data_IF_413359317510
#
_entry.id   IF_413359317510
#
_cell.length_a   1.000
_cell.length_b   1.000
_cell.length_c   1.000
_cell.angle_alpha   90.00
_cell.angle_beta   90.00
_cell.angle_gamma   90.00
#
_symmetry.space_group_name_H-M   'P 1'
#
loop_
_entity.id
_entity.type
_entity.pdbx_description
1 polymer ?
#
# COMPACT_ATOMS: atom_id res chain seq x y z
N UNK A 1 11.13 7.19 3.96
CA UNK A 1 9.81 7.90 3.27
C UNK A 1 9.27 8.40 4.28
N UNK A 2 9.22 9.40 4.74
CA UNK A 2 8.58 10.24 6.38
C UNK A 2 7.65 11.37 5.94
N UNK A 3 6.36 10.45 5.40
CA UNK A 3 5.18 11.64 5.43
C UNK A 3 4.53 11.54 6.69
N UNK A 4 4.27 13.05 7.53
CA UNK A 4 3.45 13.08 8.44
C UNK A 4 1.86 12.74 7.95
N UNK A 5 1.20 12.73 8.80
CA UNK A 5 -0.33 12.17 8.55
C UNK A 5 -1.17 14.33 8.66
N UNK A 6 -1.27 14.62 7.39
CA UNK A 6 -2.71 15.54 7.75
C UNK A 6 -3.90 15.02 6.87
N UNK A 7 -4.64 15.18 8.57
CA UNK A 7 -5.61 15.64 8.20
C UNK A 7 -7.08 14.93 7.17
N UNK A 8 -7.88 14.22 7.62
CA UNK A 8 -9.28 13.90 6.68
C UNK A 8 -9.68 14.98 6.01
N UNK A 9 -9.91 15.35 4.13
CA UNK A 9 -10.75 16.20 3.86
C UNK A 9 -12.70 15.68 4.44
N UNK A 10 -13.28 16.58 4.76
CA UNK A 10 -15.26 16.22 4.93
C UNK A 10 -15.20 17.13 3.84
N UNK A 11 -16.75 15.97 3.05
CA UNK A 11 -17.10 16.27 2.43
C UNK A 11 -17.97 17.62 1.90
N UNK A 12 -17.64 18.50 1.39
CA UNK A 12 -18.56 19.06 0.77
C UNK A 12 -18.25 19.83 -0.58
N UNK A 13 -19.51 20.27 -1.63
CA UNK A 13 -19.28 20.24 -3.11
C UNK A 13 -17.97 21.10 -3.31
N UNK A 14 -17.04 21.04 -4.26
CA UNK A 14 -16.18 21.94 -4.67
C UNK A 14 -16.05 22.57 -5.99
N UNK A 15 -16.25 22.70 -6.19
CA UNK A 15 -16.26 23.51 -8.14
C UNK A 15 -14.91 24.40 -7.96
N UNK A 16 -14.15 25.21 -6.77
CA UNK A 16 -13.38 25.87 -6.44
C UNK A 16 -11.81 24.83 -5.93
N UNK A 17 -12.45 23.56 -5.38
CA UNK A 17 -10.61 22.85 -4.84
C UNK A 17 -10.11 21.84 -6.32
N UNK A 18 -10.85 22.14 -6.92
CA UNK A 18 -9.85 21.89 -8.43
C UNK A 18 -8.55 22.70 -8.81
N UNK A 19 -8.62 23.83 -8.85
CA UNK A 19 -7.60 24.50 -8.99
C UNK A 19 -6.52 24.71 -7.59
N UNK A 20 -7.40 24.54 -6.72
CA UNK A 20 -6.00 24.52 -5.52
C UNK A 20 -5.27 23.05 -5.87
N UNK A 21 -6.35 22.06 -6.03
CA UNK A 21 -5.05 20.83 -6.78
C UNK A 21 -4.19 21.09 -7.78
N UNK A 22 -4.14 21.57 -8.90
CA UNK A 22 -3.67 22.15 -9.83
C UNK A 22 -1.74 22.60 -9.47
N UNK A 23 -1.77 23.44 -8.39
CA UNK A 23 -1.01 23.60 -7.65
C UNK A 23 -0.27 23.11 -6.76
N UNK A 24 -0.53 21.19 -6.78
CA UNK A 24 0.27 20.20 -6.12
C UNK A 24 0.46 19.25 -6.63
N UNK A 25 -0.32 19.12 -8.34
CA UNK A 25 0.37 18.21 -9.26
C UNK A 25 2.18 17.70 -8.96
N UNK A 26 2.87 18.23 -8.66
CA UNK A 26 4.17 18.10 -9.39
C UNK A 26 4.73 17.82 -8.20
N UNK A 27 5.13 16.43 -7.81
CA UNK A 27 5.94 15.76 -7.07
C UNK A 27 7.04 16.56 -7.15
N UNK A 28 7.56 17.29 -6.95
CA UNK A 28 9.28 18.04 -7.42
C UNK A 28 10.01 17.88 -6.71
N UNK A 29 9.95 17.55 -5.33
CA UNK A 29 11.03 16.85 -4.29
C UNK A 29 11.07 15.13 -4.85
N UNK A 30 10.02 14.57 -5.46
CA UNK A 30 10.09 13.30 -5.39
C UNK A 30 11.23 13.00 -6.69
N UNK A 31 10.87 13.83 -7.52
CA UNK A 31 11.51 13.64 -8.83
C UNK A 31 13.02 13.85 -8.96
N UNK A 32 13.38 15.35 -8.39
CA UNK A 32 14.70 15.94 -8.08
C UNK A 32 15.48 14.69 -7.57
N UNK A 33 14.89 14.55 -5.40
CA UNK A 33 15.58 14.40 -4.76
C UNK A 33 15.48 12.81 -4.42
N UNK A 34 14.38 12.35 -4.55
CA UNK A 34 14.35 11.31 -4.29
C UNK A 34 14.63 9.77 -5.18
N UNK A 35 14.51 10.80 -6.87
CA UNK A 35 14.90 9.71 -8.08
C UNK A 35 16.31 10.26 -8.85
N UNK A 36 15.79 11.19 -9.07
CA UNK A 36 17.87 11.77 -10.41
C UNK A 36 18.49 11.78 -9.58
N UNK A 37 18.48 12.64 -8.27
CA UNK A 37 19.70 12.60 -7.42
C UNK A 37 20.21 11.38 -6.83
N UNK A 38 19.53 10.36 -6.68
CA UNK A 38 19.65 8.99 -5.84
C UNK A 38 20.07 7.84 -6.98
N UNK A 39 20.34 9.13 -8.61
CA UNK A 39 20.70 8.05 -9.63
C UNK A 39 19.90 6.84 -10.21
N UNK A 40 18.26 7.06 -10.08
CA UNK A 40 17.33 7.02 -10.75
C UNK A 40 16.39 7.42 -11.89
N UNK A 41 17.21 6.58 -12.96
CA UNK A 41 16.71 8.02 -14.43
C UNK A 41 14.74 8.21 -14.22
N UNK A 42 15.10 9.30 -14.43
CA UNK A 42 13.60 9.96 -14.94
C UNK A 42 13.41 9.79 -16.13
N UNK A 43 12.35 9.35 -16.76
CA UNK A 43 12.44 9.74 -18.27
C UNK A 43 10.54 9.77 -18.40
N UNK A 44 10.45 11.08 -19.33
CA UNK A 44 9.33 11.77 -19.77
C UNK A 44 8.62 11.72 -21.37
N UNK A 45 7.62 10.74 -21.20
CA UNK A 45 7.18 10.61 -22.74
C UNK A 45 5.87 11.74 -22.89
N UNK A 46 5.95 12.55 -23.27
CA UNK A 46 5.09 14.02 -23.69
C UNK A 46 4.10 13.82 -24.76
N UNK A 47 2.77 13.24 -24.63
CA UNK A 47 2.00 13.01 -25.65
C UNK A 47 1.28 14.00 -25.84
N UNK A 48 0.98 15.08 -24.86
CA UNK A 48 -0.22 15.98 -25.40
C UNK A 48 -0.03 16.94 -24.30
N UNK A 49 -0.82 18.02 -23.89
CA UNK A 49 -0.86 18.98 -23.02
C UNK A 49 -0.19 18.71 -21.16
N UNK A 50 1.20 19.32 -21.05
CA UNK A 50 1.31 19.58 -19.56
C UNK A 50 1.84 20.87 -19.71
N UNK A 51 0.45 21.85 -18.87
CA UNK A 51 0.44 22.84 -18.52
C UNK A 51 0.46 23.55 -17.04
N UNK A 52 1.10 25.06 -16.79
CA UNK A 52 0.98 25.06 -15.43
C UNK A 52 1.74 24.41 -14.49
N UNK A 53 1.72 23.81 -13.49
CA UNK A 53 2.54 22.88 -12.66
C UNK A 53 2.87 21.54 -13.59
N UNK A 54 1.56 21.27 -14.26
CA UNK A 54 2.33 19.88 -15.01
C UNK A 54 3.78 20.19 -16.04
N UNK A 55 3.87 21.27 -16.27
CA UNK A 55 4.85 21.24 -17.15
C UNK A 55 6.49 21.21 -16.93
N UNK A 56 6.40 21.13 -14.70
CA UNK A 56 7.77 20.30 -13.97
C UNK A 56 8.02 19.06 -14.55
N UNK A 57 6.80 18.46 -14.94
CA UNK A 57 7.43 16.86 -14.79
C UNK A 57 7.99 16.93 -16.29
N UNK A 58 8.26 16.95 -17.20
CA UNK A 58 9.51 16.99 -18.29
C UNK A 58 10.54 17.80 -17.85
N UNK A 59 10.01 19.11 -17.42
CA UNK A 59 11.16 20.00 -16.51
C UNK A 59 12.08 19.20 -15.60
N UNK A 60 11.90 18.48 -15.20
CA UNK A 60 12.46 18.13 -14.08
C UNK A 60 13.22 16.46 -14.30
N UNK A 61 12.60 16.15 -15.64
CA UNK A 61 13.06 14.66 -16.00
C UNK A 61 14.57 14.50 -16.70
N UNK A 62 15.41 14.03 -16.50
CA UNK A 62 16.45 13.44 -17.00
C UNK A 62 16.31 13.29 -18.78
N UNK A 63 15.71 12.69 -19.01
CA UNK A 63 15.03 12.52 -20.81
C UNK A 63 13.59 12.76 -20.85
N UNK A 64 13.79 13.90 -22.19
CA UNK A 64 12.53 14.47 -22.43
C UNK A 64 12.11 13.94 -23.90
N UNK A 65 10.87 13.31 -24.42
CA UNK A 65 10.33 13.05 -25.47
C UNK A 65 9.25 14.23 -25.80
N UNK A 66 9.06 14.89 -26.86
CA UNK A 66 8.09 15.37 -27.34
C UNK A 66 7.35 14.78 -28.67
N UNK A 67 6.12 14.97 -28.50
CA UNK A 67 5.89 14.58 -30.24
C UNK A 67 4.87 15.96 -31.03
N UNK A 68 5.69 15.66 -32.46
CA UNK A 68 5.81 17.00 -33.11
C UNK A 68 4.24 17.68 -33.52
N UNK A 69 3.87 18.33 -33.22
CA UNK A 69 2.63 18.96 -33.33
C UNK A 69 1.31 18.53 -32.63
N UNK A 70 1.58 17.82 -31.78
CA UNK A 70 0.84 17.37 -30.38
C UNK A 70 1.07 17.64 -28.69
N UNK A 71 2.07 17.43 -28.59
CA UNK A 71 2.87 17.96 -27.95
C UNK A 71 3.03 19.59 -27.00
N UNK A 72 2.74 19.61 -25.90
CA UNK A 72 2.08 21.39 -25.92
C UNK A 72 2.67 21.33 -24.51
N UNK A 73 3.61 21.62 -24.03
CA UNK A 73 4.33 22.15 -22.88
C UNK A 73 4.59 23.79 -22.53
N UNK A 74 3.83 24.22 -21.27
CA UNK A 74 4.20 25.63 -20.99
C UNK A 74 3.74 26.46 -19.10
N UNK A 75 4.29 26.95 -18.82
CA UNK A 75 4.06 27.86 -17.46
C UNK A 75 2.23 27.81 -17.55
N UNK A 76 2.19 29.00 -18.60
CA UNK A 76 0.98 30.00 -18.79
C UNK A 76 0.64 29.17 -20.28
N UNK A 77 -0.56 29.01 -20.45
CA UNK A 77 -1.46 28.77 -21.80
C UNK A 77 -1.40 30.04 -22.29
N UNK A 78 -1.96 30.15 -23.97
CA UNK A 78 -2.15 31.64 -24.72
C UNK A 78 -3.31 32.32 -24.23
N UNK A 79 -4.07 31.56 -23.61
CA UNK A 79 -4.86 32.59 -22.71
C UNK A 79 -4.40 33.34 -21.94
N UNK A 80 -3.65 32.90 -21.01
CA UNK A 80 -2.64 33.71 -19.31
C UNK A 80 -1.89 34.25 -20.25
N UNK A 81 -1.05 34.46 -21.33
CA UNK A 81 -0.59 35.55 -21.70
C UNK A 81 -0.87 36.30 -21.90
N UNK A 82 -2.06 36.02 -23.20
CA UNK A 82 -3.08 37.28 -23.38
C UNK A 82 -3.60 38.29 -22.41
N UNK A 83 -4.15 37.42 -21.39
CA UNK A 83 -4.39 38.40 -20.50
C UNK A 83 -3.29 38.69 -19.11
N UNK A 84 -1.99 38.27 -19.22
CA UNK A 84 -0.86 38.90 -18.59
C UNK A 84 0.04 40.00 -18.76
N UNK A 85 -0.23 39.71 -20.16
CA UNK A 85 0.85 40.62 -21.31
C UNK A 85 0.12 41.57 -22.36
N UNK A 86 -0.73 40.53 -23.02
CA UNK A 86 -1.15 41.62 -24.04
C UNK A 86 -1.14 40.91 -25.16
N UNK A 87 -0.22 40.09 -25.37
CA UNK A 87 1.04 39.40 -26.46
C UNK A 87 -0.18 37.98 -26.83
N UNK A 88 -0.46 37.85 -27.83
CA UNK A 88 -0.84 37.03 -28.48
C UNK A 88 -0.72 36.18 -29.25
N UNK A 89 -0.16 34.90 -28.50
CA UNK A 89 0.45 33.35 -29.38
C UNK A 89 -0.29 32.60 -29.56
N UNK A 90 -0.37 31.56 -30.47
CA UNK A 90 -0.79 30.10 -30.42
C UNK A 90 -0.08 29.06 -29.71
N UNK A 91 -0.76 27.58 -29.84
CA UNK A 91 0.08 26.77 -28.41
C UNK A 91 1.43 26.03 -29.09
N UNK A 92 1.26 26.23 -30.36
CA UNK A 92 2.80 25.32 -31.48
C UNK A 92 3.75 26.02 -31.23
N UNK A 93 3.66 27.90 -31.05
CA UNK A 93 4.41 28.71 -31.24
C UNK A 93 5.04 29.36 -29.62
N UNK A 94 3.80 29.04 -28.83
CA UNK A 94 4.66 29.08 -27.34
C UNK A 94 5.27 28.18 -26.54
N UNK A 95 4.95 26.72 -27.30
CA UNK A 95 4.87 25.32 -25.99
C UNK A 95 5.37 24.23 -26.92
N UNK A 96 4.88 24.30 -28.29
CA UNK A 96 5.02 22.90 -29.21
C UNK A 96 6.74 22.19 -29.35
N UNK A 97 6.20 20.98 -29.27
CA UNK A 97 7.48 19.83 -29.64
C UNK A 97 8.46 20.37 -30.07
N UNK A 98 8.24 21.44 -31.04
CA UNK A 98 9.50 21.59 -32.54
C UNK A 98 10.06 23.14 -31.72
N UNK A 99 9.20 23.62 -31.07
CA UNK A 99 10.19 25.05 -30.24
C UNK A 99 11.07 24.43 -29.48
N UNK A 100 10.42 23.43 -28.26
CA UNK A 100 11.26 23.04 -27.00
C UNK A 100 12.57 21.90 -27.68
N UNK A 101 12.25 21.58 -28.35
CA UNK A 101 13.64 20.79 -29.28
C UNK A 101 14.47 21.59 -29.87
N UNK A 102 14.25 22.64 -30.34
CA UNK A 102 14.82 23.45 -31.26
C UNK A 102 15.61 24.91 -30.75
N UNK A 103 14.63 25.46 -29.58
CA UNK A 103 15.08 26.45 -29.45
C UNK A 103 14.99 26.39 -27.69
N UNK A 104 14.28 25.92 -27.35
CA UNK A 104 14.53 26.28 -26.01
C UNK A 104 15.18 25.52 -25.21
N UNK A 105 15.12 24.18 -25.79
CA UNK A 105 16.18 22.77 -25.13
C UNK A 105 15.58 21.99 -23.82
N UNK A 106 14.06 21.86 -24.04
CA UNK A 106 13.39 21.49 -22.73
C UNK A 106 13.07 19.69 -23.47
N UNK A 107 13.34 19.85 -24.52
CA UNK A 107 13.02 18.36 -25.30
C UNK A 107 14.20 17.95 -25.91
N UNK A 108 14.74 16.61 -25.14
CA UNK A 108 16.20 16.48 -25.86
C UNK A 108 15.55 15.05 -27.29
N UNK A 109 14.64 15.15 -27.07
CA UNK A 109 13.75 14.07 -28.32
C UNK A 109 12.73 14.44 -29.09
N UNK A 110 12.87 14.49 -30.10
CA UNK A 110 11.12 15.23 -31.09
C UNK A 110 11.09 13.70 -31.45
N UNK A 111 9.94 13.62 -31.22
CA UNK A 111 9.14 11.87 -32.38
C UNK A 111 8.40 12.71 -33.23
N UNK A 112 7.83 11.62 -33.72
CA UNK A 112 6.73 11.78 -34.73
C UNK A 112 5.35 11.85 -34.54
N UNK A 113 5.22 10.70 -33.89
CA UNK A 113 4.31 10.28 -33.30
C UNK A 113 4.31 9.50 -31.91
N UNK A 114 3.00 9.09 -31.83
CA UNK A 114 2.78 8.49 -29.94
C UNK A 114 3.85 6.94 -29.99
N UNK A 115 3.85 6.52 -31.59
CA UNK A 115 4.26 4.71 -31.32
C UNK A 115 6.01 5.27 -31.33
N UNK A 116 6.72 6.52 -31.89
CA UNK A 116 7.85 6.96 -32.55
C UNK A 116 8.50 7.43 -31.18
N UNK A 117 7.67 7.99 -30.19
CA UNK A 117 7.94 8.19 -28.79
C UNK A 117 8.29 7.08 -28.08
N UNK A 118 7.52 6.26 -28.00
CA UNK A 118 7.26 4.74 -27.10
C UNK A 118 8.70 4.31 -28.04
N UNK A 119 9.01 4.12 -28.91
CA UNK A 119 10.22 3.80 -29.34
C UNK A 119 11.32 4.29 -28.87
N UNK A 120 11.06 5.63 -29.04
CA UNK A 120 12.24 6.43 -28.04
C UNK A 120 12.65 5.83 -26.78
N UNK A 121 11.59 6.15 -25.76
CA UNK A 121 11.78 5.99 -24.83
C UNK A 121 11.96 4.24 -24.49
N UNK A 122 11.70 3.78 -25.36
CA UNK A 122 12.08 2.22 -25.24
C UNK A 122 14.11 2.28 -25.57
N UNK A 123 14.38 2.62 -26.27
CA UNK A 123 16.06 3.20 -26.58
C UNK A 123 16.63 3.69 -25.24
N UNK A 124 16.01 4.53 -24.91
CA UNK A 124 16.73 5.51 -23.56
C UNK A 124 17.12 4.67 -22.24
N UNK A 125 15.77 3.60 -22.38
CA UNK A 125 15.69 2.75 -21.37
C UNK A 125 17.25 1.56 -21.67
N UNK A 126 17.37 1.28 -23.19
CA UNK A 126 18.23 0.24 -23.23
C UNK A 126 20.29 0.60 -22.89
N UNK A 127 19.91 2.29 -22.55
CA UNK A 127 21.20 2.99 -22.76
C UNK A 127 21.50 2.89 -21.32
N UNK A 128 20.51 2.91 -20.03
CA UNK A 128 20.84 3.11 -18.56
C UNK A 128 22.25 2.41 -18.44
N UNK A 129 22.28 1.48 -18.69
CA UNK A 129 23.25 0.14 -17.98
C UNK A 129 22.62 -0.40 -16.25
N UNK A 130 21.51 -0.90 -17.08
CA UNK A 130 21.01 -0.99 -15.69
C UNK A 130 21.50 -1.87 -14.78
N UNK A 131 21.32 -1.91 -13.41
CA UNK A 131 21.71 -3.22 -12.89
C UNK A 131 21.01 -3.20 -11.48
N UNK A 132 20.51 -4.66 -11.31
CA UNK A 132 20.00 -4.98 -10.13
C UNK A 132 21.19 -5.08 -8.90
N UNK A 133 20.55 -4.68 -7.60
CA UNK A 133 21.35 -4.68 -6.32
C UNK A 133 21.14 -5.69 -5.32
N UNK A 134 20.00 -6.15 -5.36
CA UNK A 134 19.59 -7.55 -4.61
C UNK A 134 20.03 -8.59 -5.26
N UNK A 135 20.06 -9.29 -4.09
CA UNK A 135 20.04 -10.85 -4.80
C UNK A 135 19.00 -11.57 -5.77
N UNK A 136 20.00 -12.33 -6.75
CA UNK A 136 18.54 -13.16 -7.15
C UNK A 136 17.99 -14.34 -6.83
N UNK A 137 17.01 -14.83 -6.93
CA UNK A 137 16.40 -16.19 -6.63
C UNK A 137 17.79 -17.40 -5.98
N UNK A 138 17.44 -17.85 -4.99
CA UNK A 138 18.64 -18.57 -4.05
C UNK A 138 18.08 -19.85 -4.24
N UNK A 139 16.74 -19.88 -4.21
CA UNK A 139 15.86 -21.54 -4.36
C UNK A 139 15.34 -21.92 -5.63
N UNK A 140 15.33 -23.31 -5.07
CA UNK A 140 14.36 -23.55 -6.56
C UNK A 140 12.88 -23.55 -6.64
N UNK A 141 12.61 -22.63 -7.94
CA UNK A 141 11.31 -21.95 -7.72
C UNK A 141 10.07 -23.32 -8.42
N UNK A 142 9.81 -24.38 -7.87
CA UNK A 142 9.07 -25.58 -8.07
C UNK A 142 8.12 -24.65 -7.74
N UNK A 143 6.39 -25.56 -8.25
CA UNK A 143 5.49 -25.00 -8.96
C UNK A 143 4.61 -25.87 -6.85
N UNK A 144 3.61 -25.40 -6.29
CA UNK A 144 2.60 -25.68 -5.45
C UNK A 144 2.28 -26.70 -6.13
N UNK A 145 2.54 -28.27 -4.74
CA UNK A 145 1.67 -28.92 -5.09
C UNK A 145 0.10 -28.86 -4.88
N UNK A 146 -0.54 -28.14 -4.57
CA UNK A 146 -1.37 -27.67 -4.73
C UNK A 146 -2.17 -26.81 -5.51
N UNK A 147 -3.37 -27.36 -6.50
CA UNK A 147 -3.61 -26.54 -7.23
C UNK A 147 -4.54 -25.31 -7.18
N UNK A 148 -4.18 -24.06 -7.22
CA UNK A 148 -3.78 -22.58 -7.54
C UNK A 148 -5.66 -22.35 -7.18
N UNK A 149 -6.51 -22.96 -7.79
CA UNK A 149 -7.86 -22.70 -8.05
C UNK A 149 -8.78 -23.19 -6.51
N UNK A 150 -7.92 -23.97 -5.89
CA UNK A 150 -8.88 -24.11 -4.55
C UNK A 150 -8.68 -23.01 -3.63
N UNK A 151 -7.66 -21.82 -3.71
CA UNK A 151 -7.93 -21.30 -3.05
C UNK A 151 -9.04 -20.01 -3.13
N UNK A 152 -9.95 -20.12 -3.84
CA UNK A 152 -11.22 -19.70 -4.10
C UNK A 152 -12.35 -20.40 -2.81
N UNK A 153 -12.20 -21.47 -2.64
CA UNK A 153 -12.71 -22.00 -1.63
C UNK A 153 -12.38 -22.35 -0.18
N UNK A 154 -11.02 -21.34 -0.08
CA UNK A 154 -10.69 -21.37 1.23
C UNK A 154 -11.36 -20.31 1.91
N UNK A 155 -11.71 -19.63 1.85
CA UNK A 155 -12.41 -18.42 2.51
C UNK A 155 -13.78 -18.68 2.83
N UNK A 156 -14.62 -18.64 3.89
CA UNK A 156 -15.85 -18.40 4.65
C UNK A 156 -15.80 -17.34 3.46
N UNK A 157 -17.43 -17.50 3.12
CA UNK A 157 -18.44 -16.63 2.89
C UNK A 157 -18.83 -15.41 4.24
N UNK A 158 -18.68 -15.99 5.32
CA UNK A 158 -18.92 -15.61 6.35
C UNK A 158 -17.47 -15.03 7.25
N UNK A 159 -17.32 -13.73 7.11
CA UNK A 159 -16.12 -13.19 7.51
C UNK A 159 -15.89 -13.76 9.18
N UNK A 160 -16.55 -14.31 9.92
CA UNK A 160 -16.51 -14.78 11.53
C UNK A 160 -15.75 -15.58 10.99
N UNK A 161 -15.74 -16.45 10.16
CA UNK A 161 -15.27 -17.62 10.27
C UNK A 161 -13.94 -18.06 9.87
N UNK A 162 -13.29 -18.34 11.17
CA UNK A 162 -11.42 -18.11 10.50
C UNK A 162 -11.44 -19.78 9.45
N UNK A 163 -10.07 -19.68 9.22
CA UNK A 163 -9.29 -20.43 8.15
C UNK A 163 -8.44 -20.48 8.30
N UNK A 164 -7.60 -21.81 8.02
CA UNK A 164 -6.26 -22.10 8.35
C UNK A 164 -5.35 -21.43 7.41
N UNK A 165 -4.32 -20.46 7.69
CA UNK A 165 -3.70 -19.85 6.09
C UNK A 165 -2.51 -20.54 6.02
N UNK A 166 -2.29 -22.17 6.50
CA UNK A 166 -1.48 -22.81 6.20
C UNK A 166 -2.27 -24.07 4.46
N UNK A 167 -3.47 -23.60 4.42
CA UNK A 167 -3.52 -23.61 3.20
C UNK A 167 -3.40 -22.87 2.14
N UNK A 168 -3.43 -21.70 2.20
CA UNK A 168 -3.20 -20.69 1.50
C UNK A 168 -1.84 -20.59 1.13
N UNK A 169 -1.12 -20.93 2.23
CA UNK A 169 0.54 -20.99 2.31
C UNK A 169 0.53 -22.79 1.26
N UNK A 170 0.40 -23.05 1.09
CA UNK A 170 0.45 -24.85 0.54
C UNK A 170 0.09 -24.54 -0.88
N UNK A 171 -0.61 -23.22 -1.15
CA UNK A 171 -0.90 -23.36 -2.81
C UNK A 171 -0.33 -21.80 -3.41
N UNK A 172 0.30 -21.21 -2.41
CA UNK A 172 1.65 -20.10 -2.91
C UNK A 172 2.63 -20.39 -2.76
N UNK A 173 3.93 -20.74 -1.63
CA UNK A 173 5.06 -21.07 -1.82
C UNK A 173 5.24 -22.17 -2.45
N UNK A 174 6.56 -22.07 -2.89
CA UNK A 174 7.48 -22.92 -3.43
C UNK A 174 7.38 -24.28 -3.35
N UNK A 175 6.99 -25.40 -4.04
CA UNK A 175 6.91 -26.76 -3.38
C UNK A 175 6.43 -27.05 -2.24
N UNK A 176 5.32 -26.29 -2.18
CA UNK A 176 4.71 -26.12 -0.49
C UNK A 176 5.30 -26.68 0.50
N UNK A 177 6.44 -25.96 0.63
CA UNK A 177 7.47 -26.43 1.75
C UNK A 177 7.19 -25.07 2.72
N UNK A 178 7.06 -25.17 4.20
CA UNK A 178 6.86 -23.87 5.07
C UNK A 178 7.44 -24.41 5.76
N UNK A 179 8.48 -24.20 6.61
CA UNK A 179 9.38 -23.79 7.81
C UNK A 179 8.84 -23.46 8.48
N UNK A 180 7.90 -24.05 10.12
CA UNK A 180 6.63 -22.98 10.65
C UNK A 180 8.15 -23.06 11.71
N UNK A 181 8.16 -21.62 12.25
CA UNK A 181 8.78 -20.76 13.77
C UNK A 181 7.66 -21.13 14.68
N UNK A 182 8.21 -21.55 15.59
CA UNK A 182 7.07 -21.72 16.73
C UNK A 182 6.08 -22.21 16.86
N UNK A 183 5.46 -23.66 16.17
CA UNK A 183 4.39 -24.13 15.87
C UNK A 183 3.27 -24.26 16.79
N UNK A 184 4.17 -24.48 18.07
CA UNK A 184 3.23 -24.74 19.33
C UNK A 184 3.10 -23.50 20.19
N UNK A 185 3.05 -22.35 19.84
CA UNK A 185 3.01 -21.28 20.54
C UNK A 185 2.68 -20.02 19.83
N UNK A 186 1.93 -19.57 20.64
CA UNK A 186 0.97 -18.36 19.60
C UNK A 186 0.42 -18.72 18.53
N UNK A 187 -0.32 -19.85 18.78
CA UNK A 187 -1.33 -20.55 17.59
C UNK A 187 -1.83 -20.01 16.64
N UNK A 188 -2.37 -18.83 17.36
CA UNK A 188 -3.45 -17.51 15.86
C UNK A 188 -2.62 -17.22 14.85
N UNK A 189 -1.45 -17.08 15.01
CA UNK A 189 -0.06 -16.30 14.40
C UNK A 189 0.17 -17.85 13.56
N UNK A 190 0.37 -17.89 12.28
CA UNK A 190 1.69 -18.82 12.04
C UNK A 190 2.95 -17.92 11.22
N UNK A 191 3.99 -18.15 11.73
CA UNK A 191 4.88 -17.50 11.04
C UNK A 191 6.01 -18.17 10.72
N UNK A 192 6.49 -18.95 9.49
CA UNK A 192 7.29 -19.48 9.03
C UNK A 192 8.43 -18.76 8.06
N UNK A 193 9.34 -19.66 7.54
CA UNK A 193 9.76 -19.10 6.41
C UNK A 193 9.50 -20.12 5.14
N UNK A 194 9.66 -20.17 3.87
CA UNK A 194 9.37 -20.25 2.33
C UNK A 194 9.88 -19.38 1.49
N UNK A 195 9.91 -19.90 0.35
CA UNK A 195 10.27 -19.06 -1.22
C UNK A 195 9.12 -19.20 -1.75
N UNK A 196 9.13 -17.96 -2.59
CA UNK A 196 8.10 -17.63 -3.48
C UNK A 196 8.96 -17.70 -5.21
N UNK A 197 8.67 -18.03 -6.40
CA UNK A 197 9.59 -18.19 -6.86
C UNK A 197 11.02 -18.14 -7.32
N UNK A 198 11.22 -18.86 -5.67
CA UNK A 198 12.70 -18.78 -5.88
C UNK A 198 13.55 -17.78 -4.68
N UNK A 199 12.68 -16.55 -4.48
CA UNK A 199 13.22 -15.71 -3.45
C UNK A 199 12.74 -16.33 -2.50
N UNK A 200 13.40 -16.28 -1.44
CA UNK A 200 13.39 -16.19 0.19
C UNK A 200 12.53 -15.34 1.00
N UNK A 201 11.72 -15.48 1.86
CA UNK A 201 10.45 -14.96 2.21
C UNK A 201 10.19 -15.57 3.89
N UNK A 202 10.12 -14.16 4.96
CA UNK A 202 9.41 -14.75 6.59
C UNK A 202 7.80 -14.42 5.96
N UNK A 203 6.91 -15.24 6.57
CA UNK A 203 5.91 -15.03 6.65
C UNK A 203 4.85 -14.75 7.67
N UNK A 204 4.14 -14.38 8.29
CA UNK A 204 3.56 -14.13 9.05
C UNK A 204 2.21 -14.40 8.73
N UNK A 205 1.15 -14.87 9.26
CA UNK A 205 -0.42 -15.36 8.57
C UNK A 205 -1.36 -15.62 9.72
N UNK A 206 -2.47 -14.86 9.82
CA UNK A 206 -3.34 -14.82 11.18
C UNK A 206 -4.26 -16.12 10.93
N UNK A 207 -4.34 -17.24 11.77
CA UNK A 207 -4.88 -18.13 11.79
C UNK A 207 -6.41 -18.52 12.65
N UNK A 208 -6.49 -17.31 14.01
CA UNK A 208 -7.69 -17.67 14.38
C UNK A 208 -8.31 -16.01 15.02
N UNK A 209 -7.84 -15.11 14.02
CA UNK A 209 -8.28 -13.75 13.73
C UNK A 209 -7.95 -12.87 14.85
N UNK A 210 -8.02 -13.36 16.44
CA UNK A 210 -7.29 -12.78 17.33
C UNK A 210 -6.09 -12.64 17.12
N UNK A 211 -5.20 -11.65 18.09
CA UNK A 211 -3.67 -11.74 18.31
C UNK A 211 -3.44 -11.78 19.61
N UNK A 212 -2.84 -12.33 20.82
CA UNK A 212 -3.19 -12.57 22.24
C UNK A 212 -1.62 -11.92 22.54
N UNK A 213 -1.29 -12.16 23.54
CA UNK A 213 0.12 -12.10 24.22
C UNK A 213 1.27 -12.82 23.84
N UNK A 214 0.81 -14.06 23.22
CA UNK A 214 2.03 -14.91 22.66
C UNK A 214 1.74 -14.79 21.61
N UNK A 215 1.24 -14.63 20.29
CA UNK A 215 1.25 -14.26 18.73
C UNK A 215 2.12 -13.15 19.22
N UNK A 216 1.90 -11.81 20.03
CA UNK A 216 2.45 -10.36 19.85
C UNK A 216 3.73 -10.76 20.09
N UNK A 217 4.69 -11.90 20.78
CA UNK A 217 5.96 -12.19 21.63
C UNK A 217 6.68 -12.52 20.25
N UNK A 218 5.54 -13.41 19.85
CA UNK A 218 5.89 -14.76 18.67
C UNK A 218 6.58 -13.17 17.59
N UNK A 219 5.69 -13.01 17.00
CA UNK A 219 5.75 -12.11 15.92
C UNK A 219 6.64 -11.22 15.98
N UNK A 220 7.22 -10.57 16.92
CA UNK A 220 8.12 -9.60 17.41
C UNK A 220 9.79 -10.42 16.81
N UNK A 221 9.86 -11.79 17.92
CA UNK A 221 11.15 -12.33 17.42
C UNK A 221 11.02 -12.66 15.96
N UNK A 222 10.41 -13.20 15.56
CA UNK A 222 10.42 -13.74 14.07
C UNK A 222 10.36 -12.70 12.93
N UNK A 223 10.20 -11.17 13.49
CA UNK A 223 9.92 -9.90 13.15
C UNK A 223 11.87 -9.70 12.77
N UNK A 224 12.53 -10.04 14.24
CA UNK A 224 13.71 -9.60 13.84
C UNK A 224 14.93 -10.46 13.82
N UNK A 225 14.13 -11.84 13.87
CA UNK A 225 15.16 -12.67 12.71
C UNK A 225 15.35 -12.94 11.12
N UNK A 226 13.87 -11.93 10.46
CA UNK A 226 14.10 -11.26 9.40
C UNK A 226 14.70 -10.49 9.39
N UNK A 227 15.04 -9.71 10.44
CA UNK A 227 15.75 -8.03 10.07
C UNK A 227 17.54 -8.65 10.13
N UNK A 228 17.40 -10.00 10.76
CA UNK A 228 19.09 -10.61 10.99
C UNK A 228 19.34 -11.05 9.76
N UNK A 229 19.01 -11.86 9.03
CA UNK A 229 19.34 -12.27 7.91
C UNK A 229 18.79 -11.44 6.91
N UNK A 230 18.34 -10.29 6.75
CA UNK A 230 17.80 -9.11 5.62
C UNK A 230 17.09 -10.38 4.32
N UNK A 231 15.65 -10.57 5.43
CA UNK A 231 14.87 -11.51 4.52
C UNK A 231 13.52 -10.91 4.42
N UNK A 232 12.78 -10.70 2.98
CA UNK A 232 12.06 -9.82 3.34
C UNK A 232 10.17 -10.69 3.97
N UNK A 233 9.46 -9.87 4.47
CA UNK A 233 8.14 -10.05 5.39
C UNK A 233 7.47 -10.18 4.33
N UNK A 234 6.18 -11.45 4.43
CA UNK A 234 4.95 -11.25 3.67
C UNK A 234 4.17 -11.54 5.10
N UNK A 235 3.13 -10.36 4.93
CA UNK A 235 2.14 -10.61 5.98
C UNK A 235 0.48 -10.97 5.36
N UNK A 236 -0.26 -12.04 5.78
CA UNK A 236 -1.19 -12.66 5.34
C UNK A 236 -2.34 -11.75 6.38
N UNK A 237 -3.46 -10.82 5.98
CA UNK A 237 -4.50 -10.44 7.47
C UNK A 237 -5.46 -10.94 6.91
N UNK A 238 -5.81 -11.65 8.22
CA UNK A 238 -7.15 -11.81 8.90
C UNK A 238 -7.10 -11.99 10.04
N UNK A 239 -7.79 -10.64 10.65
CA UNK A 239 -7.47 -10.11 11.80
C UNK A 239 -8.75 -9.52 12.41
N UNK A 240 -9.33 -10.09 13.04
CA UNK A 240 -10.04 -9.17 14.35
C UNK A 240 -9.43 -7.77 15.23
N UNK A 241 -8.29 -8.18 15.65
CA UNK A 241 -7.44 -7.42 16.33
C UNK A 241 -7.09 -8.22 17.33
N UNK A 242 -6.46 -7.59 18.56
CA UNK A 242 -6.00 -7.82 19.91
C UNK A 242 -7.11 -8.65 20.99
N UNK A 243 -7.22 -9.47 21.86
CA UNK A 243 -7.89 -9.75 22.85
C UNK A 243 -8.03 -8.85 23.65
N UNK A 244 -9.43 -8.64 23.87
CA UNK A 244 -9.97 -7.64 25.02
C UNK A 244 -11.00 -8.39 26.21
N UNK A 245 -9.95 -8.08 27.25
CA UNK A 245 -10.39 -8.56 28.78
C UNK A 245 -9.22 -8.06 30.19
N UNK A 246 -10.10 -7.94 30.94
CA UNK A 246 -9.17 -7.74 32.34
C UNK A 246 -8.09 -8.36 32.50
N UNK A 247 -7.76 -9.83 32.57
CA UNK A 247 -6.74 -10.46 32.57
C UNK A 247 -5.59 -10.59 31.78
N UNK A 248 -6.23 -10.03 30.15
CA UNK A 248 -5.60 -10.12 29.22
C UNK A 248 -4.58 -8.50 29.06
N UNK A 249 -5.37 -7.55 29.78
CA UNK A 249 -4.92 -6.30 29.80
C UNK A 249 -3.56 -5.92 31.05
N UNK A 250 -4.23 -7.10 32.26
CA UNK A 250 -3.27 -6.91 33.24
C UNK A 250 -2.01 -7.91 33.16
N UNK A 251 -2.35 -8.65 32.05
CA UNK A 251 -0.93 -9.31 31.41
C UNK A 251 -0.36 -9.12 30.92
N UNK A 252 -0.79 -7.78 30.36
CA UNK A 252 0.42 -6.56 29.40
C UNK A 252 0.04 -6.99 27.77
N UNK A 253 -1.14 -7.45 27.86
CA UNK A 253 -1.54 -7.33 25.86
C UNK A 253 -1.49 -5.89 25.22
N UNK A 254 -0.74 -4.94 25.71
CA UNK A 254 -0.84 -3.72 25.03
C UNK A 254 0.62 -3.57 24.84
N UNK A 255 1.58 -3.88 26.05
CA UNK A 255 2.94 -3.63 25.84
C UNK A 255 3.57 -5.03 24.86
N UNK A 256 2.75 -5.99 25.24
CA UNK A 256 3.26 -6.78 23.93
C UNK A 256 2.83 -6.41 22.53
N UNK A 257 1.85 -5.78 22.59
CA UNK A 257 1.30 -5.45 20.78
C UNK A 257 2.07 -4.37 20.32
N UNK A 258 2.44 -3.46 21.38
CA UNK A 258 3.16 -2.38 21.45
C UNK A 258 5.01 -3.08 21.03
N UNK A 259 5.24 -4.48 21.26
CA UNK A 259 6.72 -4.86 20.90
C UNK A 259 6.49 -5.40 19.65
N UNK A 260 5.21 -5.92 18.95
CA UNK A 260 4.97 -5.98 17.70
C UNK A 260 4.89 -5.12 16.56
N UNK A 261 4.07 -4.17 17.14
CA UNK A 261 4.31 -2.52 16.45
C UNK A 261 5.92 -2.33 15.84
N UNK A 262 6.76 -2.25 17.49
CA UNK A 262 7.82 -1.39 17.04
C UNK A 262 8.70 -2.24 16.15
N UNK A 263 8.60 -4.05 16.47
CA UNK A 263 9.26 -4.30 15.51
C UNK A 263 8.80 -4.27 13.85
N UNK A 264 7.98 -3.70 13.43
CA UNK A 264 7.36 -3.84 11.86
C UNK A 264 7.92 -2.77 11.39
N UNK A 265 7.38 -1.31 12.86
CA UNK A 265 7.83 0.14 12.19
C UNK A 265 9.22 0.25 12.16
N UNK A 266 10.06 -0.45 13.07
CA UNK A 266 11.86 -0.50 12.63
C UNK A 266 12.15 -1.10 11.80
N UNK A 267 11.40 -2.33 11.28
CA UNK A 267 11.73 -3.25 9.96
C UNK A 267 11.90 -2.49 8.79
N UNK A 268 13.47 -2.97 8.44
CA UNK A 268 13.55 -2.47 6.94
C UNK A 268 13.91 -3.35 6.18
N UNK A 269 13.76 -4.53 6.51
CA UNK A 269 13.30 -5.40 5.03
C UNK A 269 11.99 -5.04 4.74
N UNK A 270 11.78 -5.14 3.15
CA UNK A 270 10.73 -5.11 2.40
C UNK A 270 9.85 -5.72 3.08
N UNK A 271 8.63 -5.01 3.32
CA UNK A 271 6.97 -5.71 3.65
C UNK A 271 6.34 -5.90 2.22
N UNK A 272 5.85 -7.21 2.33
CA UNK A 272 4.48 -7.01 0.95
C UNK A 272 3.20 -7.57 2.00
N UNK A 273 2.23 -6.97 2.06
CA UNK A 273 0.91 -7.41 2.82
C UNK A 273 -0.07 -7.73 1.73
N UNK A 274 -0.73 -8.63 2.27
CA UNK A 274 -1.80 -9.09 1.34
C UNK A 274 -3.18 -9.58 2.30
N UNK A 275 -4.39 -8.36 2.04
CA UNK A 275 -5.27 -8.66 2.99
C UNK A 275 -6.59 -9.98 2.46
N UNK A 276 -6.42 -10.47 2.91
CA UNK A 276 -7.41 -12.35 2.57
C UNK A 276 -8.21 -12.43 3.13
N UNK A 277 -8.58 -11.95 4.45
CA UNK A 277 -9.54 -11.64 4.93
C UNK A 277 -9.97 -10.32 6.06
N UNK A 278 -10.65 -10.54 7.48
CA UNK A 278 -10.55 -9.09 7.90
C UNK A 278 -9.41 -8.50 8.42
N UNK A 279 -9.60 -7.23 8.45
CA UNK A 279 -9.10 -6.03 8.62
C UNK A 279 -9.04 -5.14 9.76
N UNK A 280 -9.09 -5.60 10.85
CA UNK A 280 -9.41 -4.55 11.83
C UNK A 280 -8.53 -3.92 12.76
N UNK A 281 -8.82 -2.90 13.62
CA UNK A 281 -8.07 -1.89 14.53
C UNK A 281 -7.20 -1.75 14.68
N UNK A 282 -6.43 -2.76 15.74
CA UNK A 282 -4.77 -2.27 16.10
C UNK A 282 -4.22 -3.77 15.23
N UNK A 283 -5.22 -4.58 14.98
CA UNK A 283 -4.64 -6.24 14.32
C UNK A 283 -4.01 -5.67 12.91
N UNK A 284 -4.48 -4.82 12.09
CA UNK A 284 -3.74 -4.20 10.98
C UNK A 284 -2.69 -3.76 11.09
N UNK A 285 -2.45 -2.72 12.97
CA UNK A 285 -1.01 -1.88 12.54
C UNK A 285 -0.58 -3.33 13.13
N UNK A 286 -0.32 -4.23 14.28
CA UNK A 286 0.78 -5.58 13.92
C UNK A 286 1.12 -6.29 12.53
N UNK A 287 0.24 -6.29 11.93
CA UNK A 287 0.34 -6.90 10.55
C UNK A 287 0.60 -6.32 9.19
N UNK A 288 1.16 -5.12 9.73
CA UNK A 288 1.74 -4.17 8.64
C UNK A 288 0.72 -3.68 7.94
N UNK A 289 -0.11 -3.31 8.42
CA UNK A 289 -1.09 -2.41 7.64
C UNK A 289 -0.35 -1.09 6.97
N UNK A 290 -1.43 -0.71 5.59
CA UNK A 290 -1.28 1.27 5.07
C UNK A 290 -0.28 2.13 5.63
N UNK A 291 -0.10 2.05 6.44
CA UNK A 291 0.34 3.22 7.32
C UNK A 291 1.88 2.94 7.94
N UNK A 292 2.04 1.51 7.89
CA UNK A 292 3.43 0.92 8.16
C UNK A 292 4.29 0.83 6.68
N UNK A 293 3.50 1.56 5.58
CA UNK A 293 4.61 1.42 4.57
C UNK A 293 5.23 -0.06 4.10
N UNK A 294 4.18 -0.76 3.94
CA UNK A 294 4.77 -1.98 2.96
C UNK A 294 5.12 -1.58 1.22
N UNK A 295 6.16 -2.00 1.03
CA UNK A 295 6.15 -1.99 -0.38
C UNK A 295 5.01 -2.20 -1.54
N UNK A 296 4.02 -3.26 -1.00
CA UNK A 296 3.18 -3.59 -1.81
C UNK A 296 2.46 -4.14 -0.44
N UNK A 297 0.74 -3.32 -0.68
CA UNK A 297 -0.49 -3.64 -0.12
C UNK A 297 -1.28 -4.78 -1.04
N UNK A 298 -1.85 -5.46 -0.87
CA UNK A 298 -3.07 -5.96 -1.98
C UNK A 298 -4.07 -6.69 -1.20
N UNK A 299 -5.56 -6.42 -1.67
CA UNK A 299 -6.45 -7.01 -1.13
C UNK A 299 -7.18 -8.19 -2.13
N UNK A 300 -7.49 -9.25 -1.04
CA UNK A 300 -8.55 -10.31 -2.39
C UNK A 300 -10.10 -9.62 -1.89
N UNK A 301 -10.88 -9.95 -3.45
CA UNK A 301 -12.11 -9.26 -3.33
C UNK A 301 -13.06 -9.70 -2.18
N UNK A 302 -12.89 -11.03 -1.43
CA UNK A 302 -13.56 -10.82 -0.02
C UNK A 302 -12.98 -10.33 1.45
N UNK A 303 -11.76 -9.35 0.85
CA UNK A 303 -11.33 -8.65 2.14
C UNK A 303 -11.98 -7.20 2.85
N UNK A 304 -11.91 -7.37 4.46
CA UNK A 304 -13.41 -6.34 4.73
C UNK A 304 -11.85 -5.46 6.09
N UNK A 305 -11.77 -4.14 5.90
CA UNK A 305 -10.69 -3.41 6.24
C UNK A 305 -11.44 -1.75 7.43
N UNK A 306 -11.33 -1.67 8.29
CA UNK A 306 -12.46 -0.87 8.73
C UNK A 306 -11.41 -0.76 10.31
N UNK A 307 -11.79 0.23 11.10
CA UNK A 307 -11.39 0.48 12.06
C UNK A 307 -12.01 -0.62 13.68
N UNK A 308 -13.13 -1.07 13.23
CA UNK A 308 -13.61 -2.16 13.82
C UNK A 308 -14.81 -3.00 12.88
N UNK A 309 -15.82 -4.21 13.92
CA UNK A 309 -16.83 -4.55 13.04
C UNK A 309 -17.90 -4.07 13.17
N UNK A 310 -19.09 -4.19 12.05
CA UNK A 310 -20.07 -3.19 12.07
C UNK A 310 -20.68 -3.06 13.10
N UNK A 311 -21.27 -4.20 13.70
CA UNK A 311 -22.09 -4.87 15.04
C UNK A 311 -21.30 -3.93 16.24
N UNK A 312 -19.92 -4.33 16.32
CA UNK A 312 -18.70 -3.63 17.64
C UNK A 312 -19.03 -2.76 17.67
N UNK A 313 -18.93 -1.50 17.24
CA UNK A 313 -18.70 -0.18 16.35
C UNK A 313 -20.30 0.53 16.76
N UNK A 314 -21.07 -0.01 16.18
CA UNK A 314 -22.20 0.20 16.59
C UNK A 314 -23.10 0.03 17.98
N UNK A 315 -22.73 -1.25 18.49
CA UNK A 315 -22.89 -1.86 20.19
C UNK A 315 -21.81 -0.71 21.40
N UNK A 316 -20.36 -0.53 20.22
CA UNK A 316 -19.68 0.50 21.63
C UNK A 316 -20.34 1.98 21.38
N UNK A 317 -20.69 2.89 20.30
CA UNK A 317 -21.71 3.77 20.24
C UNK A 317 -23.22 3.99 21.20
N UNK A 318 -23.82 2.74 20.95
CA UNK A 318 -25.31 2.92 21.76
C UNK A 318 -24.85 2.67 23.35
N UNK A 319 -24.05 2.05 23.69
CA UNK A 319 -23.40 1.79 25.40
C UNK A 319 -22.90 3.35 25.74
N UNK A 320 -22.34 3.87 25.35
CA UNK A 320 -21.52 4.93 25.59
C UNK A 320 -22.84 6.43 25.30
N UNK A 321 -23.74 6.04 24.26
CA UNK A 321 -24.73 7.19 24.49
C UNK A 321 -25.71 7.07 25.33
N UNK A 322 -25.71 5.55 26.32
CA UNK A 322 -26.96 5.26 27.29
C UNK A 322 -26.36 5.79 28.49
N UNK A 323 -25.00 5.82 28.43
CA UNK A 323 -23.93 5.98 29.93
C UNK A 323 -24.04 7.51 30.16
N UNK A 324 -23.74 8.26 29.06
CA UNK A 324 -23.68 9.79 28.67
C UNK A 324 -25.29 10.31 28.88
N UNK A 325 -26.22 9.60 28.27
CA UNK A 325 -27.57 10.00 29.17
C UNK A 325 -27.79 10.10 30.61
N UNK A 326 -27.51 8.95 31.11
CA UNK A 326 -27.58 8.54 32.58
C UNK A 326 -26.61 9.52 33.30
N UNK A 327 -25.71 9.97 32.66
CA UNK A 327 -24.90 11.26 33.54
C UNK A 327 -25.74 12.36 33.84
N UNK A 328 -26.01 12.67 32.84
CA UNK A 328 -26.42 14.64 32.38
C UNK A 328 -27.71 14.09 32.92
N UNK A 329 -28.49 12.84 33.74
CA UNK A 329 -30.14 12.75 33.81
C UNK A 329 -31.10 12.94 32.87
N UNK A 330 -30.58 12.81 31.30
CA UNK A 330 -31.46 13.05 30.44
C UNK A 330 -31.79 11.60 30.12
N UNK A 331 -33.35 11.42 29.43
CA UNK A 331 -34.12 10.10 29.32
C UNK A 331 -33.14 9.74 27.99
N UNK A 332 -32.78 8.16 27.98
CA UNK A 332 -32.56 8.02 26.55
C UNK A 332 -33.59 6.96 26.15
N UNK A 333 -33.44 7.69 24.44
CA UNK A 333 -34.16 7.67 23.48
C UNK A 333 -34.20 5.98 22.86
N UNK A 334 -34.45 4.67 23.44
CA UNK A 334 -34.53 3.75 22.59
C UNK A 334 -34.58 3.29 21.04
N UNK A 335 -35.67 4.58 20.42
CA UNK A 335 -36.11 4.26 18.92
C UNK A 335 -35.08 4.89 18.22
N UNK A 336 -34.52 6.42 18.54
CA UNK A 336 -33.34 7.09 17.88
C UNK A 336 -31.85 5.84 17.94
N UNK A 337 -31.90 5.38 19.18
CA UNK A 337 -30.33 4.41 19.49
C UNK A 337 -30.70 3.35 17.91
N UNK A 338 -31.76 2.68 18.28
CA UNK A 338 -32.19 1.29 17.16
C UNK A 338 -32.09 1.87 15.67
N UNK A 339 -32.12 3.39 15.35
CA UNK A 339 -32.00 3.81 13.81
C UNK A 339 -30.75 4.08 13.87
N UNK A 340 -29.93 4.56 14.77
CA UNK A 340 -28.12 4.87 14.79
C UNK A 340 -27.46 3.64 14.84
N UNK A 341 -27.75 2.50 15.30
CA UNK A 341 -27.13 1.41 14.90
C UNK A 341 -27.43 0.91 13.74
N UNK A 342 -28.17 0.96 13.00
CA UNK A 342 -28.73 0.44 11.85
C UNK A 342 -27.82 1.08 10.53
N UNK A 343 -27.72 2.72 11.05
CA UNK A 343 -27.11 3.52 9.74
C UNK A 343 -25.94 3.30 10.35
N UNK A 344 -25.07 3.46 11.47
CA UNK A 344 -23.65 3.01 11.35
C UNK A 344 -23.47 1.88 11.06
N UNK A 345 -24.01 0.49 11.28
CA UNK A 345 -23.70 -0.74 10.70
C UNK A 345 -23.35 -0.66 9.07
N UNK A 346 -25.03 -0.22 8.45
CA UNK A 346 -25.06 0.12 7.13
C UNK A 346 -23.82 0.72 6.46
N UNK A 347 -23.13 1.54 7.05
CA UNK A 347 -21.92 2.92 6.67
C UNK A 347 -21.16 2.07 6.49
N UNK A 348 -20.73 1.29 8.00
CA UNK A 348 -19.08 0.62 7.83
C UNK A 348 -19.42 -0.57 6.91
N UNK A 349 -20.47 -1.40 7.10
CA UNK A 349 -20.65 -2.33 5.58
C UNK A 349 -20.01 -2.26 4.39
N UNK A 350 -20.84 -0.88 4.02
CA UNK A 350 -20.18 -0.26 2.02
C UNK A 350 -18.99 0.07 2.66
N UNK A 351 -18.17 0.78 3.61
CA UNK A 351 -17.44 1.26 3.52
C UNK A 351 -15.82 0.37 3.47
N UNK A 352 -16.26 -0.57 4.34
CA UNK A 352 -15.17 -1.26 4.97
C UNK A 352 -14.97 -2.50 3.39
N UNK A 353 -15.51 -2.52 2.51
CA UNK A 353 -15.06 -3.42 1.13
C UNK A 353 -13.64 -3.33 0.42
N UNK A 354 -13.17 -4.05 0.17
CA UNK A 354 -12.25 -4.13 -0.70
C UNK A 354 -12.10 -3.03 -1.98
N UNK A 355 -13.29 -3.17 -2.64
CA UNK A 355 -13.44 -1.92 -3.66
C UNK A 355 -13.48 -0.57 -3.39
N UNK A 356 -14.09 -0.76 -1.66
CA UNK A 356 -14.40 1.10 -1.08
C UNK A 356 -12.49 1.64 -1.11
N UNK A 357 -12.26 0.56 -0.10
CA UNK A 357 -10.85 0.66 0.00
C UNK A 357 -9.81 1.07 -1.12
N UNK A 358 -9.47 -0.12 -2.15
CA UNK A 358 -8.98 0.06 -3.13
C UNK A 358 -9.34 1.56 -4.14
N UNK A 359 -10.59 2.39 -4.16
CA UNK A 359 -10.88 3.67 -5.02
C UNK A 359 -10.23 4.43 -3.78
N UNK A 360 -10.04 4.55 -2.80
CA UNK A 360 -9.07 5.37 -1.82
C UNK A 360 -7.63 5.40 -2.17
N UNK A 361 -7.04 4.14 -2.65
CA UNK A 361 -5.77 3.99 -2.70
C UNK A 361 -5.14 3.44 -0.93
N UNK A 362 -6.26 2.77 -0.68
CA UNK A 362 -5.33 2.35 0.97
C UNK A 362 -4.94 0.71 0.32
N UNK A 363 -5.35 0.19 -0.61
CA UNK A 363 -4.44 -1.16 -1.06
C UNK A 363 -3.80 -0.71 -2.43
N UNK A 364 -3.09 -1.40 -3.42
CA UNK A 364 -2.01 -1.06 -4.58
C UNK A 364 -3.19 -1.92 -5.29
N UNK A 365 -4.47 -2.48 -5.54
CA UNK A 365 -5.23 -2.91 -6.01
C UNK A 365 -6.24 -4.17 -5.45
N UNK A 366 -7.03 -4.53 -6.45
CA UNK A 366 -7.75 -5.66 -5.48
C UNK A 366 -7.79 -7.14 -6.62
N UNK A 367 -6.66 -8.25 -5.83
CA UNK A 367 -6.60 -9.07 -6.99
C UNK A 367 -7.67 -10.50 -6.78
N UNK A 368 -6.96 -11.03 -7.58
CA UNK A 368 -7.58 -12.53 -7.51
C UNK A 368 -7.02 -13.74 -6.83
N UNK A 369 -7.74 -14.12 -5.96
CA UNK A 369 -7.12 -15.28 -4.78
C UNK A 369 -6.04 -15.95 -5.50
N UNK A 370 -6.43 -16.43 -6.49
CA UNK A 370 -5.31 -17.56 -7.53
C UNK A 370 -4.13 -16.48 -8.52
N UNK A 371 -4.11 -15.31 -8.27
CA UNK A 371 -2.77 -14.59 -8.70
C UNK A 371 -2.03 -14.12 -7.66
N UNK A 372 -1.99 -14.38 -6.49
CA UNK A 372 -1.39 -14.15 -5.50
C UNK A 372 -0.25 -14.47 -5.31
N UNK A 373 0.63 -16.00 -5.85
CA UNK A 373 1.23 -16.56 -6.11
C UNK A 373 2.21 -15.50 -7.30
N UNK A 374 1.68 -15.41 -8.30
CA UNK A 374 2.43 -14.29 -9.07
C UNK A 374 2.72 -12.66 -9.04
N UNK A 375 1.48 -12.22 -8.24
CA UNK A 375 2.24 -10.39 -7.99
C UNK A 375 2.97 -10.79 -6.82
N UNK A 376 2.72 -11.85 -6.03
CA UNK A 376 3.45 -11.90 -4.94
C UNK A 376 5.41 -11.92 -5.61
N UNK A 377 5.45 -13.33 -7.08
CA UNK A 377 6.17 -13.13 -7.67
C UNK A 377 7.24 -11.89 -8.53
N UNK A 378 6.36 -11.08 -8.76
CA UNK A 378 6.66 -10.43 -9.55
C UNK A 378 7.20 -8.52 -8.51
N UNK A 379 6.24 -8.65 -7.41
CA UNK A 379 6.48 -7.99 -6.02
C UNK A 379 7.94 -8.38 -6.12
N UNK A 380 8.39 -9.18 -5.48
CA UNK A 380 9.92 -9.70 -5.20
C UNK A 380 10.70 -9.55 -6.31
N UNK A 381 10.65 -10.05 -7.30
CA UNK A 381 11.27 -9.08 -8.25
C UNK A 381 11.57 -8.04 -8.69
N UNK A 382 11.15 -7.44 -8.47
CA UNK A 382 10.77 -5.57 -8.33
C UNK A 382 11.84 -4.82 -7.05
N UNK A 383 11.49 -5.60 -6.00
CA UNK A 383 11.98 -5.45 -4.84
C UNK A 383 13.71 -5.38 -4.63
N UNK A 384 14.11 -6.71 -5.39
CA UNK A 384 15.16 -7.00 -5.60
C UNK A 384 15.74 -6.13 -6.65
N UNK A 385 15.48 -5.16 -6.97
CA UNK A 385 16.13 -4.23 -8.02
C UNK A 385 17.03 -3.46 -7.17
N UNK A 386 16.68 -2.98 -5.33
CA UNK A 386 17.77 -2.49 -4.58
C UNK A 386 17.66 -3.72 -3.67
N UNK A 387 19.12 -3.27 -3.07
CA UNK A 387 19.30 -3.95 -1.78
C UNK A 387 18.57 -4.14 -0.70
N UNK A 388 18.07 -5.50 -0.38
CA UNK A 388 17.98 -5.56 0.54
C UNK A 388 18.13 -5.75 1.99
N UNK A 389 18.41 -4.84 2.93
CA UNK A 389 18.84 -4.63 3.99
C UNK A 389 17.87 -4.43 5.32
N UNK A 390 17.87 -6.00 6.28
CA UNK A 390 17.13 -5.63 7.45
C UNK A 390 17.76 -4.69 8.84
N UNK A 391 17.10 -4.09 9.33
CA UNK A 391 17.38 -3.34 10.74
C UNK A 391 18.02 -4.04 11.83
N UNK A 392 19.44 -3.90 12.02
CA UNK A 392 20.16 -4.29 13.45
C UNK A 392 19.61 -3.63 14.54
N UNK A 393 19.28 -2.49 14.59
CA UNK A 393 19.18 -1.59 15.71
C UNK A 393 17.46 -1.20 15.53
N UNK A 394 16.88 -1.46 16.72
CA UNK A 394 15.52 -0.82 17.09
C UNK A 394 14.97 -0.12 18.43
N UNK A 395 14.07 0.62 17.70
CA UNK A 395 13.45 1.34 18.94
C UNK A 395 13.26 0.39 20.37
N UNK A 396 13.07 1.48 21.33
CA UNK A 396 12.89 0.97 22.86
C UNK A 396 11.72 -0.39 23.15
N UNK A 397 12.33 -1.20 23.11
CA UNK A 397 11.28 -2.25 23.61
C UNK A 397 10.39 -2.15 24.68
N UNK A 398 9.50 -2.36 25.22
CA UNK A 398 8.48 -1.80 26.03
C UNK A 398 8.51 -3.66 26.92
N UNK A 399 9.85 -4.04 27.75
CA UNK A 399 9.56 -5.54 28.25
C UNK A 399 8.38 -6.06 29.25
#
# INVERSE_FOLDING_TARGET
ITRTPNALPSCTNDGPAQWLASVTKANCPGLTRAHSAAGLPTIALVFGNATAGGAYMPGMSDYVVMVRGRSKVFLGGPPLVKMATGEESDDESLGGAEMHARTSGLADYLAEDELDAIRIGREIVRRLNWRRLGSSPSEPPDEPLYPVEQLLGIPSSDPKVPFDPRDVLARTVDGSRFDEFKPLYGTSLVTGWASIHGYPLGVLANARGVLLNEEAEKATQFIQLANQIDTPLLFLQNTTGYMVGKTYEQAGIIKDGAKMINAVTNSRVPHLTVNIGVSYGAGNYGMAGRAFGPRFLFSWVNSRTAVMGPQQLAGVMSIVARESAVDRGLPFDEAADVVMRETVQSQIEREQTALANSSRVYDDGVIDPRDTRTVLGICLSVIHNNEVRGQRGYGVFRM
#
